data_IF_280505200152
#
_entry.id   IF_280505200152
#
_cell.length_a   1.000
_cell.length_b   1.000
_cell.length_c   1.000
_cell.angle_alpha   90.00
_cell.angle_beta   90.00
_cell.angle_gamma   90.00
#
_symmetry.space_group_name_H-M   'P 1'
#
loop_
_entity.id
_entity.type
_entity.pdbx_description
1 polymer ?
#
# COMPACT_ATOMS: atom_id res chain seq x y z
N UNK A 1 -2.48 21.48 -14.04
CA UNK A 1 -3.81 21.87 -12.52
C UNK A 1 -3.64 19.82 -12.37
N UNK A 2 -3.11 19.21 -13.03
CA UNK A 2 -2.68 17.67 -12.14
C UNK A 2 -1.96 17.09 -11.13
N UNK A 3 -0.99 17.68 -11.76
CA UNK A 3 0.74 17.23 -11.32
C UNK A 3 1.14 18.61 -9.81
N UNK A 4 0.37 19.21 -9.78
CA UNK A 4 0.07 20.88 -8.64
C UNK A 4 -0.37 19.82 -7.58
N UNK A 5 -1.56 19.46 -8.15
CA UNK A 5 -2.43 18.84 -6.85
C UNK A 5 -2.07 17.42 -6.75
N UNK A 6 -1.65 16.71 -7.25
CA UNK A 6 -0.79 15.17 -6.86
C UNK A 6 0.66 16.00 -5.88
N UNK A 7 1.31 16.63 -5.97
CA UNK A 7 2.27 17.18 -5.41
C UNK A 7 1.41 17.31 -3.49
N UNK A 8 0.50 18.30 -4.06
CA UNK A 8 0.04 18.87 -2.46
C UNK A 8 -1.07 17.67 -1.90
N UNK A 9 -1.44 16.52 -2.72
CA UNK A 9 -1.66 15.41 -1.88
C UNK A 9 -0.84 14.75 -1.17
N UNK A 10 -0.21 14.85 -1.75
CA UNK A 10 1.41 13.68 -0.84
C UNK A 10 1.69 14.29 -0.26
N UNK A 11 2.29 15.52 -0.05
CA UNK A 11 2.68 16.74 1.15
C UNK A 11 1.40 16.55 2.68
N UNK A 12 0.46 16.88 2.16
CA UNK A 12 -0.48 16.72 3.08
C UNK A 12 -0.71 15.55 4.20
N UNK A 13 -0.55 14.74 3.70
CA UNK A 13 -0.13 13.63 4.61
C UNK A 13 0.94 13.55 5.48
N UNK A 14 1.52 14.26 5.51
CA UNK A 14 2.55 14.70 6.39
C UNK A 14 3.00 16.07 7.18
N UNK A 15 2.34 16.72 6.32
CA UNK A 15 2.54 18.24 6.86
C UNK A 15 0.92 18.84 6.93
N UNK A 16 0.66 19.80 7.99
CA UNK A 16 -0.71 20.71 7.09
C UNK A 16 -0.31 21.63 6.56
N UNK A 17 -1.03 21.72 5.18
CA UNK A 17 -1.23 23.01 3.90
C UNK A 17 -1.20 24.13 4.79
N UNK A 18 -2.16 24.07 5.86
CA UNK A 18 -3.35 25.44 6.44
C UNK A 18 -2.07 26.25 7.35
N UNK A 19 -1.12 25.85 7.69
CA UNK A 19 0.02 25.74 8.89
C UNK A 19 1.33 25.65 9.11
N UNK A 20 1.72 24.89 8.39
CA UNK A 20 3.16 24.10 8.27
C UNK A 20 3.84 24.72 7.04
N UNK A 21 2.83 25.17 6.21
CA UNK A 21 3.78 25.74 4.71
C UNK A 21 3.92 27.71 4.91
N UNK A 22 4.98 28.24 4.58
CA UNK A 22 5.31 29.71 5.03
C UNK A 22 6.14 30.43 3.40
N UNK A 23 5.73 31.15 3.36
CA UNK A 23 6.12 32.29 2.14
C UNK A 23 7.26 31.89 1.98
N UNK A 24 8.59 31.74 2.53
CA UNK A 24 9.94 31.14 1.85
C UNK A 24 9.97 30.34 2.02
N UNK A 25 9.14 28.91 2.02
CA UNK A 25 9.27 28.07 1.78
C UNK A 25 9.93 27.17 0.29
N UNK A 26 10.87 26.16 0.41
CA UNK A 26 11.00 25.72 -1.20
C UNK A 26 10.35 24.47 -1.59
N UNK A 27 10.12 24.17 -2.72
CA UNK A 27 9.55 22.73 -3.26
C UNK A 27 10.25 22.50 -4.32
N UNK A 28 10.73 21.33 -4.55
CA UNK A 28 10.63 20.31 -5.90
C UNK A 28 9.49 19.41 -5.96
N UNK A 29 9.84 19.53 -7.39
CA UNK A 29 8.90 18.34 -7.88
C UNK A 29 9.68 18.03 -9.18
N UNK A 30 9.67 16.40 -9.31
CA UNK A 30 10.31 15.92 -10.27
C UNK A 30 8.99 14.99 -10.66
N UNK A 31 8.33 14.90 -12.18
CA UNK A 31 7.65 14.38 -12.80
C UNK A 31 8.11 13.99 -14.24
N UNK A 32 7.15 12.54 -14.25
CA UNK A 32 7.47 12.35 -15.95
C UNK A 32 6.75 12.53 -16.94
N UNK A 33 7.68 12.63 -17.74
CA UNK A 33 6.28 13.48 -18.88
C UNK A 33 6.57 12.67 -20.22
N UNK A 34 5.79 12.40 -21.50
CA UNK A 34 6.11 11.39 -22.88
C UNK A 34 5.99 12.95 -23.66
N UNK A 35 6.54 12.57 -24.83
CA UNK A 35 7.26 12.96 -25.68
C UNK A 35 6.86 12.37 -27.07
N UNK A 36 6.01 12.82 -28.14
CA UNK A 36 6.07 12.57 -29.41
C UNK A 36 7.52 12.86 -30.41
N UNK A 37 7.43 12.05 -31.18
CA UNK A 37 8.72 12.32 -32.64
C UNK A 37 8.24 13.40 -33.06
N UNK A 38 6.79 14.21 -33.20
CA UNK A 38 6.65 16.06 -33.60
C UNK A 38 7.19 16.73 -32.34
N UNK A 39 7.53 16.39 -31.32
CA UNK A 39 7.81 17.17 -29.97
C UNK A 39 6.59 17.04 -29.47
N UNK A 40 5.85 17.21 -29.46
CA UNK A 40 4.87 17.42 -28.46
C UNK A 40 5.20 16.59 -26.88
N UNK A 41 5.04 17.36 -26.14
CA UNK A 41 4.95 17.38 -24.57
C UNK A 41 3.30 16.81 -23.71
N UNK A 42 3.44 15.55 -23.01
CA UNK A 42 2.62 15.72 -21.97
C UNK A 42 3.22 15.26 -20.93
N UNK A 43 2.75 16.08 -19.89
CA UNK A 43 3.06 15.52 -18.68
C UNK A 43 2.56 14.80 -17.81
N UNK A 44 3.39 13.60 -16.88
CA UNK A 44 2.86 12.43 -16.65
C UNK A 44 3.21 12.55 -15.06
N UNK A 45 2.93 11.72 -14.32
CA UNK A 45 3.37 11.24 -13.14
C UNK A 45 4.22 11.86 -12.37
N UNK A 46 3.92 12.04 -10.39
CA UNK A 46 4.67 12.71 -10.32
C UNK A 46 5.58 11.85 -9.54
N UNK A 47 7.23 11.82 -9.84
CA UNK A 47 7.91 11.03 -9.36
C UNK A 47 8.10 10.99 -7.89
N UNK A 48 8.47 12.69 -7.50
CA UNK A 48 9.44 13.03 -6.15
C UNK A 48 8.66 14.31 -6.09
N UNK A 49 8.69 14.17 -4.91
CA UNK A 49 8.42 15.96 -4.15
C UNK A 49 9.17 15.66 -2.60
N UNK A 50 9.51 17.40 -2.24
CA UNK A 50 10.17 17.64 -1.36
C UNK A 50 9.69 19.02 -1.16
N UNK A 51 9.63 18.77 -0.43
CA UNK A 51 9.59 20.57 0.71
C UNK A 51 10.80 21.13 1.82
N UNK A 52 10.93 21.84 2.16
CA UNK A 52 11.76 22.45 2.99
C UNK A 52 11.40 23.78 3.34
N UNK A 53 11.06 23.49 4.89
CA UNK A 53 10.94 25.02 5.76
C UNK A 53 11.61 25.07 6.66
N UNK A 54 12.00 26.18 6.99
CA UNK A 54 12.85 26.59 8.06
C UNK A 54 12.95 26.30 8.94
N UNK A 55 13.95 25.74 9.60
CA UNK A 55 14.62 25.18 10.85
C UNK A 55 13.46 23.87 10.76
N UNK A 56 12.87 22.95 10.13
CA UNK A 56 12.35 21.83 9.96
C UNK A 56 12.89 20.77 9.08
N UNK A 57 13.11 19.68 9.10
CA UNK A 57 13.77 18.85 8.38
C UNK A 57 13.56 18.82 6.96
N UNK A 58 14.14 18.78 5.28
CA UNK A 58 13.14 18.67 4.60
C UNK A 58 12.72 16.77 4.11
N UNK A 59 11.23 17.45 3.72
CA UNK A 59 10.61 16.34 3.11
C UNK A 59 11.05 16.05 2.23
N UNK A 60 10.97 14.70 2.02
CA UNK A 60 11.12 13.95 0.96
C UNK A 60 10.30 12.62 0.57
N UNK A 61 9.81 12.79 -0.60
CA UNK A 61 8.62 11.84 -0.78
C UNK A 61 9.19 11.14 -2.66
N UNK A 62 9.26 9.80 -2.23
CA UNK A 62 9.30 9.22 -3.90
C UNK A 62 8.10 8.33 -3.99
N UNK A 63 7.56 8.16 -4.98
CA UNK A 63 6.93 7.57 -5.56
C UNK A 63 7.57 5.77 -6.69
N UNK A 64 6.73 5.24 -5.20
CA UNK A 64 7.46 3.84 -5.29
C UNK A 64 6.21 2.62 -5.03
N UNK A 65 6.66 1.32 -5.78
CA UNK A 65 5.67 0.12 -5.55
C UNK A 65 4.83 -0.02 -7.07
N UNK A 66 4.19 -0.76 -7.32
CA UNK A 66 3.68 -0.88 -8.55
C UNK A 66 2.05 -0.11 -8.46
N UNK A 67 1.59 0.35 -6.98
CA UNK A 67 0.44 1.23 -7.11
C UNK A 67 1.41 2.62 -6.68
N UNK A 68 2.25 2.33 -6.88
CA UNK A 68 3.44 3.98 -6.50
C UNK A 68 2.64 5.15 -5.61
N UNK A 69 2.82 4.36 -4.71
CA UNK A 69 2.68 5.18 -3.58
C UNK A 69 3.47 6.11 -3.12
N UNK A 70 3.52 7.39 -2.57
CA UNK A 70 4.25 8.37 -2.36
C UNK A 70 5.08 7.92 -0.97
N UNK A 71 5.92 7.78 -0.92
CA UNK A 71 6.64 7.30 0.36
C UNK A 71 8.05 8.33 1.32
N UNK A 72 7.62 8.44 2.23
CA UNK A 72 8.82 9.32 2.90
C UNK A 72 10.08 8.91 3.37
N UNK A 73 11.13 9.54 2.36
CA UNK A 73 12.45 9.05 2.85
C UNK A 73 13.03 8.72 3.90
N UNK A 74 12.91 9.50 5.19
CA UNK A 74 12.79 9.11 6.33
C UNK A 74 12.59 8.37 7.11
N UNK A 75 11.40 7.91 6.59
CA UNK A 75 10.51 6.59 6.78
C UNK A 75 10.09 5.66 5.86
N UNK A 76 10.99 5.38 4.76
CA UNK A 76 11.27 4.54 3.89
C UNK A 76 12.13 3.62 4.71
N UNK A 77 11.67 2.08 5.17
CA UNK A 77 11.72 1.32 6.03
C UNK A 77 11.53 1.25 7.36
N UNK A 78 11.45 2.81 7.71
CA UNK A 78 10.61 2.32 8.95
C UNK A 78 9.56 2.33 9.35
N UNK A 79 8.84 0.88 10.17
CA UNK A 79 7.78 0.65 10.46
C UNK A 79 7.34 2.18 11.04
N UNK A 80 5.83 2.40 10.80
CA UNK A 80 5.09 3.15 11.60
C UNK A 80 4.15 2.06 12.20
N UNK A 81 3.11 2.38 13.37
CA UNK A 81 2.07 1.93 14.13
C UNK A 81 0.96 2.47 14.21
N UNK A 82 0.58 1.63 12.84
CA UNK A 82 -1.10 1.90 12.44
C UNK A 82 -2.08 1.03 13.55
N UNK A 83 -3.23 1.51 13.51
CA UNK A 83 -3.94 0.94 14.31
C UNK A 83 -4.84 0.02 13.36
N UNK A 84 -4.93 -1.16 14.02
CA UNK A 84 -5.73 -2.28 13.17
C UNK A 84 -7.01 -1.80 12.38
N UNK A 85 -7.31 -2.03 11.01
CA UNK A 85 -8.63 -1.82 10.57
C UNK A 85 -9.89 -2.94 10.95
N UNK A 86 -11.21 -2.37 11.24
CA UNK A 86 -11.99 -3.25 11.30
C UNK A 86 -12.40 -4.44 9.88
N UNK A 87 -12.06 -5.81 11.29
CA UNK A 87 -12.45 -7.29 10.21
C UNK A 87 -13.61 -7.57 9.39
N UNK A 88 -14.97 -6.89 10.20
CA UNK A 88 -15.94 -7.04 9.62
C UNK A 88 -16.92 -6.00 9.79
N UNK A 89 -17.91 -5.69 8.67
CA UNK A 89 -19.16 -4.98 9.21
C UNK A 89 -19.73 -5.51 10.18
N UNK A 90 -19.48 -5.31 11.36
CA UNK A 90 -20.48 -6.19 12.59
C UNK A 90 -20.08 -5.27 13.90
N UNK A 91 -20.63 -5.47 14.58
CA UNK A 91 -20.83 -5.00 15.98
C UNK A 91 -19.93 -5.61 16.96
N UNK A 92 -19.18 -5.01 17.79
CA UNK A 92 -18.87 -6.04 18.99
C UNK A 92 -19.66 -6.39 19.62
N UNK A 93 -19.76 -7.98 20.02
CA UNK A 93 -20.57 -8.53 20.84
C UNK A 93 -19.86 -8.74 22.07
N UNK A 94 -18.92 -9.49 22.25
CA UNK A 94 -17.71 -9.85 23.26
C UNK A 94 -16.08 -9.28 23.29
N UNK A 95 -15.82 -8.69 24.49
CA UNK A 95 -14.43 -8.39 24.42
C UNK A 95 -13.40 -9.01 25.09
N UNK A 96 -12.36 -9.37 24.88
CA UNK A 96 -11.29 -9.77 25.14
C UNK A 96 -11.46 -9.58 26.64
N UNK A 97 -11.15 -11.09 27.49
CA UNK A 97 -11.01 -11.04 29.01
C UNK A 97 -11.58 -12.26 29.98
N UNK A 98 -11.23 -12.04 31.25
CA UNK A 98 -12.25 -13.36 31.83
C UNK A 98 -13.11 -12.98 32.20
N UNK A 99 -14.50 -14.19 31.91
CA UNK A 99 -15.85 -13.63 31.51
C UNK A 99 -16.55 -15.07 31.77
N UNK A 100 -17.88 -14.67 32.15
CA UNK A 100 -18.75 -16.17 32.73
C UNK A 100 -19.14 -16.61 31.06
N UNK A 101 -18.53 -17.76 31.15
CA UNK A 101 -18.76 -18.82 29.55
C UNK A 101 -20.69 -18.91 29.25
N UNK A 102 -20.93 -18.82 28.05
CA UNK A 102 -22.68 -18.39 28.21
C UNK A 102 -22.53 -20.34 28.08
N UNK A 103 -22.13 -20.96 27.52
CA UNK A 103 -22.34 -22.80 27.66
C UNK A 103 -22.16 -23.03 29.17
N UNK A 104 -20.62 -22.84 29.00
CA UNK A 104 -20.75 -23.54 30.71
C UNK A 104 -20.63 -22.91 31.95
N UNK A 105 -20.82 -21.46 32.13
CA UNK A 105 -21.38 -21.48 33.51
C UNK A 105 -20.54 -21.06 34.54
N UNK A 106 -19.23 -21.20 34.05
CA UNK A 106 -17.86 -20.55 34.72
C UNK A 106 -17.45 -19.53 34.24
N UNK A 107 -16.32 -18.94 34.88
CA UNK A 107 -15.43 -17.67 34.26
C UNK A 107 -14.49 -18.44 33.68
N UNK A 108 -14.32 -18.29 32.35
CA UNK A 108 -13.26 -18.77 31.43
C UNK A 108 -12.75 -17.08 30.27
N UNK A 109 -11.86 -17.45 30.05
CA UNK A 109 -10.82 -16.24 29.07
C UNK A 109 -11.47 -16.68 28.43
N UNK A 110 -11.84 -15.35 27.83
CA UNK A 110 -12.07 -15.46 26.32
C UNK A 110 -10.85 -14.47 25.71
N UNK A 111 -10.40 -15.47 24.72
CA UNK A 111 -9.13 -15.22 24.03
C UNK A 111 -8.96 -14.15 22.81
N UNK A 112 -10.13 -13.47 22.24
CA UNK A 112 -10.34 -12.82 21.31
C UNK A 112 -11.13 -11.77 21.57
N UNK A 113 -11.94 -11.34 20.54
CA UNK A 113 -13.12 -10.10 20.17
C UNK A 113 -13.72 -10.89 19.65
N UNK A 114 -15.29 -10.87 19.96
CA UNK A 114 -16.35 -11.14 18.92
C UNK A 114 -17.18 -10.58 18.40
N UNK A 115 -17.20 -10.11 16.84
CA UNK A 115 -18.04 -9.28 16.14
C UNK A 115 -18.74 -9.91 15.48
N UNK A 116 -20.47 -9.59 16.11
CA UNK A 116 -21.70 -10.25 15.98
C UNK A 116 -21.88 -10.30 14.02
N UNK A 117 -21.80 -10.49 13.30
CA UNK A 117 -22.26 -10.17 12.00
C UNK A 117 -22.88 -11.39 11.50
N UNK A 118 -23.93 -10.76 10.26
CA UNK A 118 -25.11 -11.93 9.47
C UNK A 118 -23.38 -13.15 8.78
N UNK A 119 -24.52 -14.47 8.53
CA UNK A 119 -23.40 -15.26 7.96
C UNK A 119 -23.82 -15.04 6.63
N UNK A 120 -22.66 -15.25 6.10
CA UNK A 120 -21.98 -14.51 4.81
C UNK A 120 -21.12 -12.97 5.01
N UNK A 121 -21.00 -11.96 5.64
CA UNK A 121 -20.38 -11.23 5.84
C UNK A 121 -18.91 -11.57 5.70
N UNK A 122 -18.64 -10.81 4.63
CA UNK A 122 -17.16 -10.65 3.87
C UNK A 122 -15.98 -10.28 5.65
N UNK A 123 -14.66 -11.09 5.72
CA UNK A 123 -14.17 -10.74 6.74
C UNK A 123 -12.46 -10.38 5.99
N UNK A 124 -12.16 -9.31 6.78
CA UNK A 124 -10.92 -8.60 5.78
C UNK A 124 -9.68 -8.97 6.94
N UNK A 125 -8.55 -9.37 5.97
CA UNK A 125 -7.45 -9.05 6.88
C UNK A 125 -7.06 -7.86 7.31
N UNK A 126 -6.84 -7.57 8.75
CA UNK A 126 -6.68 -6.61 9.88
C UNK A 126 -5.19 -5.83 9.15
N UNK A 127 -4.08 -6.45 8.62
CA UNK A 127 -2.86 -5.78 7.94
C UNK A 127 -2.68 -7.20 7.17
N UNK A 128 -1.38 -6.34 6.30
CA UNK A 128 -0.58 -7.06 5.24
C UNK A 128 0.27 -8.40 6.00
N UNK A 129 0.11 -9.98 5.81
CA UNK A 129 0.61 -10.75 6.31
C UNK A 129 0.82 -12.03 5.69
N UNK A 130 1.20 -12.99 6.08
CA UNK A 130 1.54 -14.58 5.20
C UNK A 130 0.29 -15.32 6.07
N UNK A 131 -0.10 -15.92 5.31
CA UNK A 131 -0.97 -17.53 6.03
C UNK A 131 -0.49 -18.00 6.39
N UNK A 132 -0.09 -18.18 7.65
CA UNK A 132 0.14 -19.27 8.67
C UNK A 132 -0.41 -20.42 8.58
N UNK A 133 -2.16 -20.48 9.07
CA UNK A 133 -2.71 -21.56 9.19
C UNK A 133 -4.32 -20.98 8.26
N UNK A 134 -4.65 -22.14 7.31
CA UNK A 134 -5.85 -21.86 7.17
C UNK A 134 -6.28 -23.93 6.89
N UNK A 135 -7.43 -23.90 7.37
CA UNK A 135 -8.85 -25.06 7.74
C UNK A 135 -9.26 -24.92 9.00
N UNK A 136 -9.57 -26.36 9.49
CA UNK A 136 -10.55 -26.59 10.43
C UNK A 136 -9.37 -26.63 12.18
N UNK A 137 -9.83 -25.83 12.86
CA UNK A 137 -9.01 -25.73 13.77
C UNK A 137 -9.91 -26.29 15.21
N UNK A 138 -10.07 -26.84 15.47
CA UNK A 138 -11.34 -27.36 16.83
C UNK A 138 -12.46 -26.69 17.06
N UNK A 139 -12.20 -25.81 17.86
CA UNK A 139 -12.73 -25.07 18.90
C UNK A 139 -13.35 -23.85 17.51
N UNK A 140 -12.18 -23.15 17.34
CA UNK A 140 -12.54 -21.90 16.41
C UNK A 140 -13.13 -22.39 14.78
N UNK A 141 -13.56 -23.98 14.77
CA UNK A 141 -14.56 -24.26 13.60
C UNK A 141 -13.43 -23.80 12.10
N UNK A 142 -13.59 -23.56 10.82
CA UNK A 142 -12.80 -23.10 10.15
C UNK A 142 -12.03 -21.41 10.29
N UNK A 143 -11.15 -21.53 10.28
CA UNK A 143 -10.15 -20.88 10.78
C UNK A 143 -9.11 -19.75 10.15
N UNK A 144 -8.71 -19.07 9.97
CA UNK A 144 -7.50 -18.35 9.04
C UNK A 144 -6.52 -17.89 10.18
N UNK A 145 -4.89 -17.89 10.23
CA UNK A 145 -4.02 -17.66 11.16
C UNK A 145 -3.14 -16.76 9.90
N UNK A 146 -2.89 -15.50 10.36
CA UNK A 146 -1.98 -14.63 9.17
C UNK A 146 -1.07 -14.10 10.64
N UNK A 147 0.33 -14.10 9.61
CA UNK A 147 1.54 -13.74 10.45
C UNK A 147 1.58 -12.86 10.28
N UNK A 148 2.16 -11.70 10.99
CA UNK A 148 2.69 -10.19 10.03
C UNK A 148 4.07 -9.13 10.91
N UNK A 149 4.63 -8.57 10.56
CA UNK A 149 5.65 -7.93 11.08
C UNK A 149 6.07 -8.05 12.24
N UNK A 150 6.60 -8.02 13.02
CA UNK A 150 6.75 -7.45 14.72
C UNK A 150 6.40 -8.78 15.23
N UNK A 151 6.66 -9.95 15.20
CA UNK A 151 6.26 -10.86 15.74
C UNK A 151 4.68 -10.79 16.57
N UNK A 152 3.93 -10.13 15.72
CA UNK A 152 2.40 -10.22 15.60
C UNK A 152 1.83 -11.27 14.81
N UNK A 153 0.61 -11.82 14.91
CA UNK A 153 -0.17 -13.03 14.43
C UNK A 153 -2.10 -12.50 14.86
N UNK A 154 -2.85 -12.80 13.95
CA UNK A 154 -4.03 -12.47 13.63
C UNK A 154 -4.90 -13.82 13.59
N UNK A 155 -5.58 -13.94 14.34
CA UNK A 155 -6.82 -14.91 14.37
C UNK A 155 -7.93 -15.03 13.79
N UNK A 156 -8.45 -15.68 12.42
CA UNK A 156 -10.08 -15.36 12.33
C UNK A 156 -10.48 -16.98 12.42
N UNK A 157 -11.33 -16.89 13.45
CA UNK A 157 -12.92 -17.88 13.50
C UNK A 157 -13.35 -18.32 13.30
N UNK A 158 -14.45 -18.92 13.07
CA UNK A 158 -15.75 -19.64 13.25
C UNK A 158 -16.38 -18.95 11.71
N UNK A 159 -15.64 -19.10 10.58
CA UNK A 159 -15.90 -18.89 9.42
C UNK A 159 -16.90 -20.12 8.87
N UNK A 160 -17.92 -19.71 7.55
CA UNK A 160 -18.33 -20.25 7.14
C UNK A 160 -17.67 -20.83 5.83
N UNK A 161 -16.90 -19.78 5.68
CA UNK A 161 -15.70 -20.27 4.10
C UNK A 161 -14.59 -19.35 4.10
N UNK A 162 -13.70 -20.30 4.04
CA UNK A 162 -12.51 -19.60 3.91
C UNK A 162 -11.96 -19.13 2.24
N UNK A 163 -11.00 -18.23 2.11
CA UNK A 163 -10.94 -17.37 1.03
C UNK A 163 -9.73 -17.75 0.83
N UNK A 164 -8.36 -18.01 1.38
CA UNK A 164 -7.09 -17.92 1.17
C UNK A 164 -6.59 -19.35 1.32
N UNK A 165 -5.60 -19.78 1.13
CA UNK A 165 -4.76 -20.90 1.34
C UNK A 165 -3.95 -20.47 1.90
N UNK A 166 -2.77 -21.86 2.83
CA UNK A 166 -1.97 -21.82 3.43
C UNK A 166 -0.31 -21.04 2.83
N UNK A 167 0.35 -20.06 3.03
CA UNK A 167 1.34 -19.40 2.36
C UNK A 167 1.57 -18.40 2.02
N UNK A 168 0.19 -18.25 1.68
CA UNK A 168 -0.54 -16.77 0.62
C UNK A 168 -0.06 -15.46 1.28
N UNK A 169 0.27 -14.54 0.49
CA UNK A 169 0.43 -13.37 1.09
C UNK A 169 -0.97 -12.66 0.73
N UNK A 170 -1.23 -11.78 1.96
CA UNK A 170 -2.69 -10.87 1.71
C UNK A 170 -2.29 -9.46 2.58
N UNK A 171 -2.93 -8.80 1.69
CA UNK A 171 -2.99 -6.92 2.00
C UNK A 171 -3.76 -7.16 3.21
N UNK A 172 -3.42 -5.76 3.78
CA UNK A 172 -4.73 -5.19 4.70
C UNK A 172 -5.82 -5.03 4.03
N UNK A 173 -6.92 -5.34 4.12
CA UNK A 173 -8.15 -5.00 3.49
C UNK A 173 -8.81 -6.10 2.68
N UNK A 174 -7.54 -6.93 2.42
CA UNK A 174 -7.84 -8.04 1.75
C UNK A 174 -9.21 -9.14 2.11
N UNK A 175 -9.89 -9.79 1.28
CA UNK A 175 -11.01 -10.47 2.08
C UNK A 175 -10.10 -12.41 2.21
N UNK A 176 -10.45 -12.35 3.38
CA UNK A 176 -9.54 -13.94 3.80
C UNK A 176 -10.90 -14.64 4.12
N UNK A 177 -11.91 -14.78 4.10
CA UNK A 177 -13.42 -15.60 4.63
C UNK A 177 -14.57 -14.73 4.73
N UNK A 178 -15.61 -15.56 4.91
CA UNK A 178 -16.80 -15.11 5.62
C UNK A 178 -17.59 -15.70 6.71
N UNK A 179 -18.21 -14.57 7.38
CA UNK A 179 -18.83 -15.16 8.87
C UNK A 179 -19.09 -15.85 8.43
N UNK A 180 -19.69 -16.93 10.18
CA UNK A 180 -19.95 -18.34 10.13
C UNK A 180 -20.56 -18.39 11.10
N UNK A 181 -20.74 -19.90 11.45
CA UNK A 181 -20.73 -20.64 12.96
C UNK A 181 -20.72 -21.65 13.24
N UNK A 182 -19.48 -22.15 12.57
CA UNK A 182 -18.44 -23.03 12.57
C UNK A 182 -17.90 -23.42 14.03
N UNK A 183 -17.07 -24.61 14.30
CA UNK A 183 -16.79 -25.31 15.80
C UNK A 183 -17.85 -24.45 16.62
N UNK A 184 -17.24 -24.20 17.86
CA UNK A 184 -17.96 -24.18 19.16
C UNK A 184 -18.52 -23.03 19.26
N UNK A 185 -19.70 -21.91 18.23
CA UNK A 185 -19.96 -20.92 17.90
C UNK A 185 -21.73 -21.12 18.79
N UNK A 186 -22.41 -19.88 19.28
CA UNK A 186 -24.05 -20.19 19.47
C UNK A 186 -24.84 -19.25 18.16
N UNK A 187 -24.07 -18.91 17.37
CA UNK A 187 -24.59 -17.68 16.07
C UNK A 187 -23.64 -17.38 15.34
N UNK A 188 -24.04 -17.02 14.41
CA UNK A 188 -23.07 -15.95 13.24
C UNK A 188 -22.28 -14.95 13.93
N UNK A 189 -20.82 -15.11 14.11
CA UNK A 189 -20.11 -13.98 14.65
C UNK A 189 -18.60 -14.50 13.74
N UNK A 190 -17.63 -13.26 14.12
CA UNK A 190 -16.52 -13.82 13.90
C UNK A 190 -15.61 -13.54 15.11
N UNK A 191 -14.98 -14.62 15.56
CA UNK A 191 -13.92 -14.27 16.61
C UNK A 191 -12.53 -14.00 16.31
N UNK A 192 -11.96 -12.57 16.49
CA UNK A 192 -10.40 -12.52 16.28
C UNK A 192 -9.87 -12.52 17.61
N UNK A 193 -8.97 -13.47 17.19
CA UNK A 193 -7.78 -13.37 18.48
C UNK A 193 -6.40 -12.69 17.45
N UNK A 194 -5.43 -11.98 18.47
CA UNK A 194 -4.22 -11.17 18.56
C UNK A 194 -3.33 -12.23 19.35
N UNK A 195 -2.25 -12.13 18.52
CA UNK A 195 -1.03 -12.86 19.15
C UNK A 195 0.29 -12.06 19.23
N UNK A 196 0.88 -12.22 20.30
CA UNK A 196 3.02 -11.28 20.60
C UNK A 196 3.44 -12.75 20.83
N UNK A 197 4.33 -13.02 20.12
CA UNK A 197 5.48 -14.27 20.76
C UNK A 197 4.54 -15.38 20.79
N UNK A 198 3.50 -15.49 20.14
CA UNK A 198 2.33 -17.10 20.44
C UNK A 198 1.54 -16.77 21.39
N UNK A 199 1.61 -15.81 22.48
CA UNK A 199 0.32 -15.66 23.36
C UNK A 199 -0.71 -14.62 22.35
N UNK A 200 -1.72 -14.98 23.28
CA UNK A 200 -2.65 -14.13 23.37
C UNK A 200 -2.94 -12.78 23.30
N UNK A 201 -3.11 -12.17 23.09
CA UNK A 201 -3.07 -10.30 23.46
C UNK A 201 -4.79 -9.92 23.00
N UNK A 202 -5.04 -8.86 23.60
CA UNK A 202 -5.60 -8.21 23.85
C UNK A 202 -6.30 -7.25 21.99
N UNK A 203 -6.97 -7.68 21.26
CA UNK A 203 -6.63 -6.96 19.87
C UNK A 203 -7.41 -5.73 20.00
N UNK A 204 -8.48 -4.95 21.01
CA UNK A 204 -8.51 -3.80 20.87
C UNK A 204 -7.31 -2.63 21.36
N UNK A 205 -7.17 -2.40 20.16
CA UNK A 205 -6.28 -0.94 20.60
C UNK A 205 -4.73 -1.62 20.14
N UNK A 206 -4.88 -2.96 19.38
CA UNK A 206 -3.73 -3.19 18.43
C UNK A 206 -3.06 -2.21 17.44
N UNK A 207 -2.04 -1.85 17.42
CA UNK A 207 -1.17 -1.21 16.48
C UNK A 207 -0.42 -2.24 15.80
N UNK A 208 -0.30 -2.32 14.40
CA UNK A 208 0.04 -2.72 13.70
C UNK A 208 1.24 -2.31 13.00
N UNK A 209 2.69 -2.67 13.02
CA UNK A 209 3.74 -1.96 12.45
C UNK A 209 3.73 -1.96 10.66
N UNK A 210 2.72 -1.17 10.19
CA UNK A 210 3.04 -1.03 8.72
C UNK A 210 4.10 -0.39 8.14
N UNK A 211 5.42 -1.67 7.77
CA UNK A 211 5.85 -1.12 6.99
C UNK A 211 5.51 -1.14 5.04
N UNK A 212 5.47 -0.31 4.82
CA UNK A 212 5.95 0.21 3.52
C UNK A 212 6.66 -1.01 3.35
N UNK A 213 6.60 -2.26 3.24
CA UNK A 213 7.77 -3.27 3.01
C UNK A 213 9.01 -3.07 2.12
N UNK A 214 9.72 -2.60 2.26
CA UNK A 214 10.73 -2.32 1.93
C UNK A 214 11.75 -3.34 2.47
N UNK A 215 12.24 -4.54 1.58
CA UNK A 215 13.01 -5.30 2.23
C UNK A 215 14.53 -4.77 1.89
N UNK A 216 15.28 -5.33 2.52
CA UNK A 216 16.87 -4.87 2.28
C UNK A 216 17.25 -4.35 1.07
N UNK A 217 17.02 -5.36 -0.18
CA UNK A 217 17.44 -5.17 -1.70
C UNK A 217 16.66 -3.85 -1.83
N UNK A 218 15.20 -3.98 -1.82
CA UNK A 218 14.13 -3.18 -2.05
C UNK A 218 14.27 -1.41 -1.68
N UNK A 219 14.76 -1.42 -0.01
CA UNK A 219 15.70 -0.26 0.14
C UNK A 219 16.78 0.35 -0.21
N UNK A 220 17.83 -0.51 -0.52
CA UNK A 220 18.37 -0.11 -1.81
C UNK A 220 18.15 0.72 -2.99
N UNK A 221 17.61 -0.49 -3.70
CA UNK A 221 16.77 0.45 -4.95
C UNK A 221 16.25 1.49 -4.80
N UNK A 222 15.32 1.87 -3.43
CA UNK A 222 14.67 3.32 -3.06
C UNK A 222 15.73 4.17 -3.21
N UNK A 223 16.54 3.93 -2.12
CA UNK A 223 18.04 4.74 -1.54
C UNK A 223 18.52 5.33 -3.27
N UNK A 224 18.80 3.84 -4.00
CA UNK A 224 19.36 4.42 -5.54
C UNK A 224 18.57 5.62 -6.34
N UNK A 225 17.29 5.08 -6.29
CA UNK A 225 16.62 5.61 -7.35
C UNK A 225 15.85 7.61 -6.62
N UNK A 226 15.98 7.65 -5.33
CA UNK A 226 16.29 8.85 -4.84
C UNK A 226 17.38 9.55 -4.87
N UNK A 227 18.44 9.43 -4.96
CA UNK A 227 19.96 9.60 -5.16
C UNK A 227 20.30 10.31 -6.81
N UNK A 228 19.34 9.39 -7.72
CA UNK A 228 19.43 9.68 -8.85
C UNK A 228 18.30 10.76 -9.53
N UNK A 229 17.51 10.96 -8.82
CA UNK A 229 16.41 12.11 -8.92
C UNK A 229 16.75 13.38 -8.96
N UNK A 230 17.30 12.80 -7.16
CA UNK A 230 18.21 14.30 -6.58
C UNK A 230 19.22 15.02 -7.47
N UNK A 231 19.75 14.12 -8.57
CA UNK A 231 20.87 14.48 -9.36
C UNK A 231 20.59 15.55 -10.54
N UNK A 232 19.16 15.16 -10.90
CA UNK A 232 18.44 16.19 -12.01
C UNK A 232 18.77 17.86 -12.06
N UNK A 233 18.56 18.57 -12.87
CA UNK A 233 19.02 19.95 -12.46
C UNK A 233 17.75 20.51 -12.74
N UNK A 234 17.12 21.45 -12.54
CA UNK A 234 15.38 21.74 -13.04
C UNK A 234 15.32 22.22 -14.42
N UNK A 235 14.78 21.83 -15.19
CA UNK A 235 14.61 22.30 -16.54
C UNK A 235 15.76 20.95 -17.63
N UNK A 236 16.09 20.45 -16.67
CA UNK A 236 17.34 19.54 -17.69
C UNK A 236 16.56 18.84 -18.84
N UNK A 237 15.33 18.40 -18.71
CA UNK A 237 14.43 17.51 -19.46
C UNK A 237 13.38 18.21 -20.36
N UNK A 238 13.70 19.81 -20.46
CA UNK A 238 12.80 20.72 -21.17
C UNK A 238 13.78 21.55 -22.56
N UNK A 239 15.13 21.20 -22.26
CA UNK A 239 16.35 21.33 -23.20
C UNK A 239 15.49 20.95 -24.72
N UNK A 240 15.66 21.24 -25.93
CA UNK A 240 15.66 20.98 -26.94
C UNK A 240 16.44 19.77 -27.53
N UNK A 241 16.44 18.89 -27.87
CA UNK A 241 16.76 17.45 -28.36
C UNK A 241 17.06 17.80 -29.33
N UNK A 242 17.89 18.26 -30.06
CA UNK A 242 18.38 18.59 -31.71
C UNK A 242 17.53 16.92 -31.65
N UNK A 243 16.72 17.34 -33.49
CA UNK A 243 16.37 16.42 -34.37
C UNK A 243 17.15 14.99 -34.49
N UNK A 244 16.81 13.63 -34.84
CA UNK A 244 17.88 12.67 -34.66
C UNK A 244 18.17 12.89 -35.96
N UNK A 245 19.93 13.10 -36.34
CA UNK A 245 20.24 13.51 -37.72
C UNK A 245 20.11 12.59 -38.34
N UNK A 246 19.07 11.39 -38.59
CA UNK A 246 18.62 10.95 -39.98
C UNK A 246 17.23 11.26 -40.48
N UNK A 247 16.73 12.54 -39.61
CA UNK A 247 15.54 13.35 -40.63
C UNK A 247 16.21 14.19 -41.52
N UNK A 248 17.37 14.07 -41.83
CA UNK A 248 17.67 15.83 -43.00
C UNK A 248 18.10 14.45 -44.60
N UNK A 249 18.26 13.29 -44.08
CA UNK A 249 18.20 12.45 -45.50
C UNK A 249 17.18 12.77 -46.22
N UNK A 250 17.42 13.44 -47.00
CA UNK A 250 17.29 14.17 -48.35
C UNK A 250 15.85 13.06 -48.77
N UNK A 251 14.54 14.14 -48.65
CA UNK A 251 13.32 13.78 -49.92
C UNK A 251 13.69 13.46 -51.22
N UNK A 252 14.41 13.20 -51.53
CA UNK A 252 14.52 12.57 -53.39
C UNK A 252 13.37 12.20 -53.25
N UNK A 253 12.63 13.39 -53.93
CA UNK A 253 10.96 12.52 -55.00
C UNK A 253 11.17 11.68 -55.86
N UNK A 254 10.62 10.52 -55.47
CA UNK A 254 10.83 9.38 -56.69
C UNK A 254 10.74 9.50 -58.41
N UNK A 255 9.67 10.96 -58.36
CA UNK A 255 9.33 11.26 -59.29
C UNK A 255 10.89 11.72 -60.00
N UNK A 256 11.88 12.20 -59.76
CA UNK A 256 13.19 12.65 -59.89
C UNK A 256 13.52 11.93 -60.62
N UNK A 257 13.63 10.36 -60.60
CA UNK A 257 13.86 9.07 -61.57
C UNK A 257 13.69 9.05 -63.05
N UNK A 258 12.81 9.66 -63.99
CA UNK A 258 12.72 9.34 -64.66
C UNK A 258 12.89 10.38 -65.59
N UNK A 259 14.02 10.17 -66.39
CA UNK A 259 14.75 11.07 -67.78
C UNK A 259 14.09 10.47 -69.02
N UNK A 260 13.33 11.08 -70.05
CA UNK A 260 12.79 10.66 -71.25
C UNK A 260 13.67 9.58 -71.83
N UNK A 261 13.36 8.07 -71.98
CA UNK A 261 14.08 7.41 -73.35
C UNK A 261 13.86 8.25 -74.51
N UNK A 262 14.91 8.75 -75.07
CA UNK A 262 14.84 9.04 -76.89
C UNK A 262 14.81 6.95 -77.25
N UNK A 263 13.88 7.00 -78.30
CA UNK A 263 14.08 6.11 -79.02
C UNK A 263 13.60 6.42 -80.41
N UNK A 264 15.15 6.38 -81.24
CA UNK A 264 14.90 6.47 -82.37
C UNK A 264 14.17 5.41 -83.58
#
# INVERSE_FOLDING_TARGET
MAAIQAYLRAIDKYISLDSDIGSQDEFDMILAYKRSAKGDRKLGELLYAGIAHEGKKRLQLLRWGEDGQMLAADTAGKAREVPIGAPVAGRVTSNYGMRRHPILGYKRMHAGIDYGARHGTPIHAVAAGRVSFSGRHGGHGNYVRLEHSGGLATGYGHMSRIAVKRGERVKAGEVIGYVGSTGLSTGPHLHLEAYRGGRTINPAGLKILASPQLDKRERAAFETRLQNLLTLEPGAALADIAPPADAEAETTREIDRLAPQQVG
#
